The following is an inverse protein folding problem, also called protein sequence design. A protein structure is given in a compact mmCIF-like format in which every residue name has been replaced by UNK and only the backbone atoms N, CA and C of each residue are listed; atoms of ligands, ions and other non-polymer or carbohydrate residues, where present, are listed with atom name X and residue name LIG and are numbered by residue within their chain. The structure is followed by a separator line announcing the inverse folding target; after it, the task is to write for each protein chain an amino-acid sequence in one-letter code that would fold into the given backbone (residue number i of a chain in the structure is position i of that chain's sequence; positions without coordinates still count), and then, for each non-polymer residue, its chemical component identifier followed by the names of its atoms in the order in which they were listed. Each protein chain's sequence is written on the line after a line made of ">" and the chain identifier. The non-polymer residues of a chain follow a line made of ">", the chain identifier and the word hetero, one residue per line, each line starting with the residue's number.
data_IF_441986673144
#
_entry.id   IF_441986673144
#
_cell.length_a   1.000
_cell.length_b   1.000
_cell.length_c   1.000
_cell.angle_alpha   90.00
_cell.angle_beta   90.00
_cell.angle_gamma   90.00
#
_symmetry.space_group_name_H-M   'P 1'
#
loop_
_entity.id
_entity.type
_entity.pdbx_description
1 polymer ?
#
# COMPACT_ATOMS: atom_id res chain seq x y z
N UNK A 1 8.42 -9.14 -76.95
CA UNK A 1 7.37 -8.58 -76.31
C UNK A 1 7.28 -8.89 -74.90
N UNK A 2 7.26 -10.38 -74.98
CA UNK A 2 6.85 -11.07 -73.67
C UNK A 2 7.78 -10.75 -72.65
N UNK A 3 9.31 -10.84 -72.50
CA UNK A 3 10.10 -10.27 -71.65
C UNK A 3 10.02 -9.19 -71.31
N UNK A 4 9.70 -8.34 -72.20
CA UNK A 4 9.46 -6.73 -71.78
C UNK A 4 8.77 -6.46 -70.92
N UNK A 5 7.37 -7.09 -70.95
CA UNK A 5 6.15 -7.01 -70.33
C UNK A 5 6.52 -7.88 -68.82
N UNK A 6 7.24 -9.16 -68.85
CA UNK A 6 7.34 -9.54 -67.96
C UNK A 6 8.42 -8.88 -66.81
N UNK A 7 9.62 -8.05 -67.24
CA UNK A 7 10.28 -7.49 -66.64
C UNK A 7 9.38 -6.16 -66.07
N UNK A 8 8.61 -4.89 -66.21
CA UNK A 8 7.91 -4.20 -66.68
C UNK A 8 7.21 -4.76 -65.05
N UNK A 9 6.20 -6.46 -65.33
CA UNK A 9 5.35 -6.83 -64.02
C UNK A 9 6.44 -6.99 -62.99
N UNK A 10 7.66 -7.58 -62.93
CA UNK A 10 8.35 -7.74 -62.31
C UNK A 10 8.88 -6.38 -61.19
N UNK A 11 9.09 -5.33 -62.21
CA UNK A 11 9.35 -4.10 -61.49
C UNK A 11 8.20 -3.49 -61.01
N UNK A 12 7.26 -3.48 -61.33
CA UNK A 12 5.90 -3.11 -59.93
C UNK A 12 6.23 -4.00 -59.03
N UNK A 13 5.75 -5.30 -59.04
CA UNK A 13 5.87 -6.36 -58.23
C UNK A 13 7.21 -6.13 -57.00
N UNK A 14 8.41 -5.46 -57.32
CA UNK A 14 9.10 -5.01 -56.78
C UNK A 14 9.34 -4.28 -55.68
N UNK A 15 8.46 -2.90 -56.98
CA UNK A 15 8.07 -1.86 -56.59
C UNK A 15 7.04 -1.63 -55.19
N UNK A 16 5.55 -2.23 -55.16
CA UNK A 16 4.67 -2.60 -54.70
C UNK A 16 5.34 -3.93 -53.26
N UNK A 17 6.09 -4.77 -53.18
CA UNK A 17 7.04 -5.54 -51.37
C UNK A 17 7.99 -4.09 -51.04
N UNK A 18 8.64 -3.31 -51.75
CA UNK A 18 9.20 -2.49 -51.23
C UNK A 18 8.25 -1.46 -50.45
N UNK A 19 7.40 -1.34 -51.17
CA UNK A 19 6.75 0.21 -50.64
C UNK A 19 5.37 -0.91 -49.31
N UNK A 20 5.49 -2.07 -49.59
CA UNK A 20 4.63 -2.98 -48.24
C UNK A 20 5.52 -3.04 -47.15
N UNK A 21 7.13 -3.66 -47.32
CA UNK A 21 8.07 -3.34 -46.30
C UNK A 21 8.65 -2.24 -45.30
N UNK A 22 8.14 -0.97 -46.60
CA UNK A 22 8.32 0.34 -45.76
C UNK A 22 7.26 0.39 -44.60
N UNK A 23 6.02 0.06 -45.15
CA UNK A 23 4.95 0.44 -44.29
C UNK A 23 4.93 -0.64 -42.95
N UNK A 24 4.98 -1.64 -43.14
CA UNK A 24 4.90 -2.68 -42.25
C UNK A 24 6.47 -2.28 -41.29
N UNK A 25 7.24 -1.69 -42.03
CA UNK A 25 8.43 -1.34 -40.75
C UNK A 25 8.17 -0.23 -39.98
N UNK A 26 7.21 0.54 -40.90
CA UNK A 26 6.76 2.19 -39.64
C UNK A 26 5.66 1.52 -38.98
N UNK A 27 4.99 0.90 -39.47
CA UNK A 27 3.98 0.19 -38.23
C UNK A 27 4.67 -0.63 -37.44
N UNK A 28 5.51 -1.53 -37.78
CA UNK A 28 6.03 -1.96 -36.95
C UNK A 28 6.74 -1.13 -35.44
N UNK A 29 7.90 0.24 -35.83
CA UNK A 29 8.02 1.05 -35.13
C UNK A 29 7.01 1.95 -34.61
N UNK A 30 6.42 2.22 -34.45
CA UNK A 30 4.50 2.62 -34.16
C UNK A 30 4.61 1.72 -33.21
N UNK A 31 4.11 0.56 -33.46
CA UNK A 31 4.00 -0.44 -32.16
C UNK A 31 5.25 -0.35 -31.08
N UNK A 32 6.36 -0.57 -31.54
CA UNK A 32 7.15 -0.70 -30.27
C UNK A 32 7.32 0.29 -29.46
N UNK A 33 7.24 1.67 -29.94
CA UNK A 33 7.33 3.19 -29.37
C UNK A 33 5.42 2.85 -28.14
N UNK A 34 4.33 2.75 -28.97
CA UNK A 34 3.26 2.91 -28.13
C UNK A 34 3.22 1.69 -27.12
N UNK A 35 3.94 0.47 -27.54
CA UNK A 35 3.95 -0.44 -26.50
C UNK A 35 5.13 -0.08 -25.45
N UNK A 36 6.33 0.49 -25.51
CA UNK A 36 7.38 1.09 -24.68
C UNK A 36 6.70 2.07 -23.88
N UNK A 37 5.52 2.86 -24.44
CA UNK A 37 4.95 3.97 -23.44
C UNK A 37 4.07 3.33 -22.92
N UNK A 38 3.35 1.92 -23.43
CA UNK A 38 2.38 1.70 -22.24
C UNK A 38 3.29 1.05 -20.90
N UNK A 39 4.40 0.18 -21.01
CA UNK A 39 5.10 0.14 -20.48
C UNK A 39 5.41 0.78 -19.67
N UNK A 40 5.71 2.05 -19.57
CA UNK A 40 6.25 2.76 -18.73
C UNK A 40 5.39 3.59 -18.04
N UNK A 41 4.47 3.91 -18.19
CA UNK A 41 2.90 4.23 -17.83
C UNK A 41 2.42 3.14 -16.50
N UNK A 42 2.37 1.72 -17.34
CA UNK A 42 2.48 0.67 -16.38
C UNK A 42 3.35 1.16 -15.13
N UNK A 43 5.09 1.22 -15.53
CA UNK A 43 5.84 0.87 -14.14
C UNK A 43 5.85 2.16 -13.45
N UNK A 44 5.29 3.58 -14.15
CA UNK A 44 5.42 4.50 -13.36
C UNK A 44 3.90 4.52 -12.03
N UNK A 45 2.67 3.84 -12.91
CA UNK A 45 1.48 3.40 -11.99
C UNK A 45 1.74 2.51 -11.20
N UNK A 46 2.48 1.63 -11.12
CA UNK A 46 3.41 0.69 -10.15
C UNK A 46 4.17 1.27 -8.76
N UNK A 47 4.94 1.75 -9.48
CA UNK A 47 5.44 2.60 -7.92
C UNK A 47 4.76 3.47 -7.41
N UNK A 48 3.88 4.81 -8.09
CA UNK A 48 2.83 5.26 -7.15
C UNK A 48 2.00 3.90 -6.35
N UNK A 49 1.43 3.39 -6.84
CA UNK A 49 0.72 1.93 -5.86
C UNK A 49 1.53 2.04 -4.96
N UNK A 50 2.99 1.56 -5.14
CA UNK A 50 3.76 0.76 -3.89
C UNK A 50 3.73 2.20 -3.11
N UNK A 51 4.30 3.33 -3.84
CA UNK A 51 4.85 4.28 -2.53
C UNK A 51 3.43 4.75 -1.93
N UNK A 52 2.57 5.09 -2.09
CA UNK A 52 0.81 4.88 -1.18
C UNK A 52 1.17 3.92 0.02
N UNK A 53 1.30 2.50 -0.57
CA UNK A 53 0.66 1.52 -0.08
C UNK A 53 2.12 1.40 1.37
N UNK A 54 3.09 2.09 0.92
CA UNK A 54 4.10 1.70 2.14
C UNK A 54 3.96 3.00 3.50
N UNK A 55 3.51 4.33 2.40
CA UNK A 55 2.69 5.76 3.42
C UNK A 55 1.44 5.04 4.27
N UNK A 56 0.76 4.20 3.50
CA UNK A 56 -0.44 3.59 4.04
C UNK A 56 0.31 2.82 5.55
N UNK A 57 0.87 1.68 4.93
CA UNK A 57 1.77 1.36 6.43
C UNK A 57 2.17 1.56 7.15
N UNK A 58 3.09 3.11 6.73
CA UNK A 58 3.82 3.65 7.72
C UNK A 58 2.39 4.12 8.86
N UNK A 59 1.85 4.97 8.29
CA UNK A 59 0.68 5.50 8.85
C UNK A 59 -0.50 4.18 9.40
N UNK A 60 -0.68 3.22 9.56
CA UNK A 60 -1.01 2.54 10.23
C UNK A 60 -0.14 1.72 11.68
N UNK A 61 0.64 1.61 10.68
CA UNK A 61 1.76 1.49 12.14
C UNK A 61 1.71 2.55 13.33
N UNK A 62 1.98 3.53 12.98
CA UNK A 62 2.03 5.00 14.00
C UNK A 62 0.66 4.52 14.30
N UNK A 63 -0.71 4.87 13.99
CA UNK A 63 -1.53 4.57 14.57
C UNK A 63 -1.97 3.52 15.87
N UNK A 64 -1.12 2.38 15.45
CA UNK A 64 -1.62 1.32 16.14
C UNK A 64 -0.39 1.55 17.40
N UNK A 65 0.61 2.36 17.25
CA UNK A 65 1.64 2.40 18.31
C UNK A 65 1.02 3.34 19.04
N UNK A 66 0.69 4.87 18.78
CA UNK A 66 -0.64 5.71 19.30
C UNK A 66 -1.58 4.67 20.33
N UNK A 67 -2.04 4.05 19.69
CA UNK A 67 -3.56 3.09 20.14
C UNK A 67 -2.80 2.25 21.61
N UNK A 68 -1.93 1.39 21.42
CA UNK A 68 -1.15 0.97 22.17
C UNK A 68 -0.94 1.78 23.38
N UNK A 69 0.08 2.44 23.37
CA UNK A 69 -0.06 3.06 24.46
C UNK A 69 -0.81 4.41 24.97
N UNK A 70 -1.75 4.52 24.44
CA UNK A 70 -3.58 5.14 25.09
C UNK A 70 -4.02 3.71 25.99
N UNK A 71 -3.74 2.61 25.63
CA UNK A 71 -4.68 1.49 26.24
C UNK A 71 -3.82 1.00 27.42
N UNK A 72 -2.12 1.02 27.47
CA UNK A 72 -1.52 1.35 28.50
C UNK A 72 -1.42 2.49 29.71
N UNK A 73 -1.34 2.98 28.79
CA UNK A 73 -1.64 4.23 30.08
C UNK A 73 -3.31 4.13 30.64
N UNK A 74 -4.07 3.87 29.99
CA UNK A 74 -5.52 3.83 30.32
C UNK A 74 -5.51 2.54 31.63
N UNK A 75 -5.01 1.68 31.49
CA UNK A 75 -4.85 0.36 32.56
C UNK A 75 -3.97 0.60 33.41
N UNK A 76 -2.98 1.50 33.49
CA UNK A 76 -1.83 2.17 34.38
C UNK A 76 -2.80 3.02 35.05
N UNK A 77 -3.97 3.84 34.74
CA UNK A 77 -4.78 4.60 35.30
C UNK A 77 -5.62 3.79 35.99
N UNK A 78 -6.49 2.19 35.32
CA UNK A 78 -7.04 1.74 36.04
C UNK A 78 -7.11 1.05 36.80
N UNK A 79 -5.65 0.95 37.44
CA UNK A 79 -4.58 -0.38 38.48
C UNK A 79 -4.62 0.26 39.40
N UNK A 80 -4.07 1.50 39.18
CA UNK A 80 -3.58 2.90 40.43
C UNK A 80 -5.40 3.31 41.09
N UNK A 81 -6.38 3.37 40.45
CA UNK A 81 -7.44 3.66 40.63
C UNK A 81 -8.00 2.24 41.80
N UNK A 82 -7.69 1.50 41.38
CA UNK A 82 -8.06 -0.02 41.60
C UNK A 82 -7.30 0.29 43.10
N UNK A 83 -5.58 0.16 43.31
CA UNK A 83 -4.94 -0.26 44.33
C UNK A 83 -5.51 0.83 45.31
N UNK A 84 -6.00 2.45 44.79
CA UNK A 84 -6.30 3.67 45.86
C UNK A 84 -7.18 2.96 46.49
N UNK A 85 -8.64 2.23 45.60
CA UNK A 85 -9.59 1.99 45.96
C UNK A 85 -9.10 0.75 47.35
N UNK A 86 -8.58 -0.29 47.04
CA UNK A 86 -7.96 -1.04 47.42
C UNK A 86 -7.76 -0.81 49.01
N UNK A 87 -6.34 0.66 49.11
CA UNK A 87 -6.11 0.96 50.36
C UNK A 87 -7.28 1.91 50.97
N UNK A 88 -7.99 2.41 50.47
CA UNK A 88 -9.40 3.09 50.80
C UNK A 88 -10.16 1.81 52.20
N UNK A 89 -10.52 1.01 51.11
CA UNK A 89 -11.12 -0.14 51.94
C UNK A 89 -10.32 -0.96 52.60
N UNK A 90 -9.50 -1.17 53.34
CA UNK A 90 -8.15 -1.71 54.03
C UNK A 90 -7.98 -1.26 55.25
N UNK A 91 -8.10 0.32 54.88
CA UNK A 91 -8.21 1.61 56.04
C UNK A 91 -10.26 1.57 56.60
N UNK A 92 -10.96 1.56 55.78
CA UNK A 92 -12.34 1.25 56.46
C UNK A 92 -12.43 -0.03 56.92
N UNK A 93 -11.62 -1.06 56.54
CA UNK A 93 -12.17 -2.40 57.81
C UNK A 93 -11.27 -2.15 58.83
N UNK A 94 -10.28 -1.68 58.78
CA UNK A 94 -8.91 -1.30 60.01
C UNK A 94 -9.96 -0.18 60.99
N UNK A 95 -10.71 0.62 60.45
CA UNK A 95 -11.23 1.43 61.21
C UNK A 95 -12.55 1.00 61.90
N UNK A 96 -13.42 0.18 61.27
CA UNK A 96 -14.13 -0.85 61.48
C UNK A 96 -13.91 -1.84 62.94
N UNK A 97 -12.77 -2.38 62.71
CA UNK A 97 -12.05 -3.65 63.45
C UNK A 97 -11.65 -2.96 64.59
N UNK A 98 -11.00 -1.63 64.74
CA UNK A 98 -10.69 -1.03 65.57
C UNK A 98 -11.85 -0.48 66.89
N UNK A 99 -13.38 0.02 65.79
CA UNK A 99 -14.14 0.23 66.76
C UNK A 99 -15.29 -0.60 67.01
N UNK A 100 -15.28 -2.01 66.42
CA UNK A 100 -15.72 -2.74 67.09
C UNK A 100 -14.56 -3.64 68.81
N UNK A 101 -13.42 -3.39 67.96
CA UNK A 101 -12.81 -3.96 69.96
C UNK A 101 -12.93 -3.07 71.16
N UNK A 102 -13.19 -1.59 70.52
CA UNK A 102 -13.47 -0.40 71.69
C UNK A 102 -15.04 -0.60 72.41
N UNK A 103 -15.66 -1.30 71.34
CA UNK A 103 -17.01 -1.63 71.89
C UNK A 103 -17.42 -2.72 72.57
N UNK A 104 -16.82 -3.53 72.52
CA UNK A 104 -16.14 -4.72 73.32
C UNK A 104 -15.86 -4.84 75.37
N UNK A 105 -14.89 -3.60 74.93
CA UNK A 105 -14.18 -3.47 75.96
C UNK A 105 -15.64 -2.51 76.93
#
# INVERSE_FOLDING_TARGET
>A
MDAETGTDVSGREVHDLRSTIAALRDSVERMRIERDKIAQEAVAASHQEVAQLKATTAALRQALEEERNDKERQIDEAVRNANDEIKQLKAVIAAIRESLEKTRT
#
